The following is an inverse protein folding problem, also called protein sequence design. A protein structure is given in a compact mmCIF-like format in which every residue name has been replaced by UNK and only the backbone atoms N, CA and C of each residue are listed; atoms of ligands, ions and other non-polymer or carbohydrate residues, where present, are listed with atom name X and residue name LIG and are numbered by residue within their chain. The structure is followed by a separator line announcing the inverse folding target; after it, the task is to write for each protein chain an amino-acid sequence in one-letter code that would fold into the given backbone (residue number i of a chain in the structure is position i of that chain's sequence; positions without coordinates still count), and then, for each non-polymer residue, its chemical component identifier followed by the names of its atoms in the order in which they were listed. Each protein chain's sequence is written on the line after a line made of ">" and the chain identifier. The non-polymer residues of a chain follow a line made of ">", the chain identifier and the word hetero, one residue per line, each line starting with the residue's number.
data_IF_055298196834
#
_entry.id   IF_055298196834
#
_cell.length_a   1.000
_cell.length_b   1.000
_cell.length_c   1.000
_cell.angle_alpha   90.00
_cell.angle_beta   90.00
_cell.angle_gamma   90.00
#
_symmetry.space_group_name_H-M   'P 1'
#
loop_
_entity.id
_entity.type
_entity.pdbx_description
1 polymer ?
#
# COMPACT_ATOMS: atom_id res chain seq x y z
N UNK A 1 21.20 -35.34 4.09
CA UNK A 1 20.24 -34.12 4.22
C UNK A 1 18.50 -33.90 3.84
N UNK A 2 18.53 -35.08 2.73
CA UNK A 2 17.09 -35.31 2.09
C UNK A 2 16.02 -36.10 3.43
N UNK A 3 16.01 -35.01 4.52
CA UNK A 3 14.76 -36.01 5.36
C UNK A 3 13.82 -34.46 5.56
N UNK A 4 12.26 -34.52 5.72
CA UNK A 4 11.57 -33.42 5.77
C UNK A 4 11.85 -33.40 6.87
N UNK A 5 10.99 -31.85 7.15
CA UNK A 5 11.52 -31.22 8.86
C UNK A 5 10.20 -31.58 10.05
N UNK A 6 11.39 -32.00 10.71
CA UNK A 6 10.69 -32.93 11.89
C UNK A 6 9.36 -32.45 12.23
N UNK A 7 8.96 -31.02 12.29
CA UNK A 7 7.48 -30.21 13.10
C UNK A 7 7.72 -28.95 12.12
N UNK A 8 7.39 -29.14 11.35
CA UNK A 8 7.11 -27.59 10.53
C UNK A 8 6.06 -26.69 11.35
N UNK A 9 5.04 -27.18 11.65
CA UNK A 9 4.14 -26.39 12.36
C UNK A 9 4.78 -25.40 13.65
N UNK A 10 5.72 -25.62 14.19
CA UNK A 10 6.55 -25.04 15.33
C UNK A 10 6.71 -23.86 15.04
N UNK A 11 7.53 -23.80 13.42
CA UNK A 11 8.36 -22.67 13.26
C UNK A 11 7.07 -21.80 13.04
N UNK A 12 5.77 -22.08 12.25
CA UNK A 12 4.80 -21.51 12.70
C UNK A 12 4.15 -20.61 13.39
N UNK A 13 3.76 -21.61 14.76
CA UNK A 13 3.48 -21.15 15.97
C UNK A 13 4.28 -19.88 16.35
N UNK A 14 6.03 -20.06 16.77
CA UNK A 14 6.68 -19.27 16.66
C UNK A 14 6.49 -18.26 15.85
N UNK A 15 6.50 -18.08 14.64
CA UNK A 15 6.12 -16.84 13.70
C UNK A 15 4.87 -16.24 13.63
N UNK A 16 3.85 -16.80 14.13
CA UNK A 16 3.18 -15.89 14.49
C UNK A 16 3.14 -15.21 15.85
N UNK A 17 3.46 -15.88 16.87
CA UNK A 17 3.66 -15.97 18.08
C UNK A 17 4.72 -13.96 18.18
N UNK A 18 5.56 -14.37 17.54
CA UNK A 18 6.44 -12.99 17.29
C UNK A 18 5.59 -11.88 17.01
N UNK A 19 4.84 -12.10 15.92
CA UNK A 19 3.90 -11.28 15.17
C UNK A 19 3.26 -10.45 15.74
N UNK A 20 2.53 -11.69 16.76
CA UNK A 20 1.33 -10.60 17.53
C UNK A 20 2.53 -10.05 18.83
N UNK A 21 2.99 -10.26 19.33
CA UNK A 21 4.05 -9.56 20.54
C UNK A 21 4.33 -7.93 19.62
N UNK A 22 5.09 -8.20 18.32
CA UNK A 22 5.55 -6.82 17.61
C UNK A 22 4.60 -5.66 17.62
N UNK A 23 2.78 -6.65 16.94
CA UNK A 23 1.67 -6.18 16.68
C UNK A 23 1.04 -5.18 18.43
N UNK A 24 1.16 -6.21 19.43
CA UNK A 24 1.12 -5.15 20.79
C UNK A 24 2.35 -3.74 21.14
N UNK A 25 3.48 -4.06 21.01
CA UNK A 25 4.22 -3.10 21.22
C UNK A 25 3.91 -1.73 20.11
N UNK A 26 3.70 -1.85 18.87
CA UNK A 26 3.41 -1.25 18.00
C UNK A 26 1.90 -0.56 18.43
N UNK A 27 0.88 -0.91 19.00
CA UNK A 27 -0.43 -0.45 19.38
C UNK A 27 -0.12 0.52 20.66
N UNK A 28 0.83 0.08 21.28
CA UNK A 28 1.08 0.88 22.64
C UNK A 28 1.88 2.47 22.30
N UNK A 29 2.92 2.04 21.43
CA UNK A 29 3.42 3.12 20.67
C UNK A 29 3.08 4.36 19.67
N UNK A 30 2.18 3.80 19.38
CA UNK A 30 1.04 4.64 18.12
C UNK A 30 0.04 5.55 19.49
N UNK A 31 -0.37 4.56 20.44
CA UNK A 31 -1.06 5.51 21.07
C UNK A 31 -0.35 6.06 22.21
N UNK A 32 0.63 5.96 22.73
CA UNK A 32 1.65 7.08 23.22
C UNK A 32 1.71 8.37 22.35
N UNK A 33 2.46 7.87 20.85
CA UNK A 33 2.94 8.69 20.09
C UNK A 33 1.44 9.66 19.66
N UNK A 34 0.65 9.38 19.58
CA UNK A 34 -0.94 10.19 19.11
C UNK A 34 -1.49 10.83 20.74
N UNK A 35 -0.92 10.60 21.94
CA UNK A 35 -1.69 11.49 23.26
C UNK A 35 0.05 12.56 23.37
N UNK A 36 1.00 12.22 23.27
CA UNK A 36 1.76 13.46 23.04
C UNK A 36 1.96 14.41 21.99
N UNK A 37 2.08 13.52 20.79
CA UNK A 37 2.72 14.48 19.51
C UNK A 37 1.29 14.86 18.72
N UNK A 38 0.65 13.97 18.82
CA UNK A 38 -0.88 13.66 17.32
C UNK A 38 -0.62 13.09 16.33
N UNK A 39 0.80 12.71 15.98
CA UNK A 39 1.02 12.49 14.87
C UNK A 39 1.12 10.88 14.93
N UNK A 40 -0.11 10.27 13.68
CA UNK A 40 -0.36 9.19 13.09
C UNK A 40 0.93 8.10 12.65
N UNK A 41 1.58 8.94 12.30
CA UNK A 41 3.03 7.62 11.56
C UNK A 41 4.38 8.30 12.31
N UNK A 42 5.44 6.78 12.64
CA UNK A 42 6.54 7.38 13.43
C UNK A 42 7.35 8.35 12.48
N UNK A 43 7.63 7.82 11.37
CA UNK A 43 8.13 8.46 9.91
C UNK A 43 7.45 9.30 9.70
N UNK A 44 8.13 10.94 9.51
CA UNK A 44 7.22 12.14 8.69
C UNK A 44 7.90 11.93 7.11
N UNK A 45 6.37 12.38 6.42
CA UNK A 45 6.34 11.96 4.91
C UNK A 45 5.26 12.86 4.17
N UNK A 46 5.14 13.23 3.32
CA UNK A 46 3.82 13.83 2.42
C UNK A 46 3.67 13.28 1.20
N UNK A 47 2.24 14.13 0.80
CA UNK A 47 2.05 13.17 -0.22
C UNK A 47 2.45 14.45 -1.66
N UNK A 48 3.53 13.91 -2.69
CA UNK A 48 4.23 14.43 -3.49
C UNK A 48 3.61 13.57 -5.33
N UNK A 49 4.04 14.17 -5.85
CA UNK A 49 3.63 13.90 -7.45
C UNK A 49 5.23 13.28 -8.01
N UNK A 50 5.03 12.12 -8.80
CA UNK A 50 6.41 11.52 -8.94
C UNK A 50 6.55 12.41 -10.95
N UNK A 51 7.61 12.14 -11.24
CA UNK A 51 7.78 12.79 -12.66
C UNK A 51 6.59 12.20 -13.31
N UNK A 52 6.16 11.28 -13.23
CA UNK A 52 4.76 10.62 -14.21
C UNK A 52 3.43 11.01 -13.71
N UNK A 53 3.73 12.18 -12.67
CA UNK A 53 2.16 12.33 -12.06
C UNK A 53 1.32 11.72 -11.77
N UNK A 54 1.95 10.81 -10.89
CA UNK A 54 1.52 9.60 -9.68
C UNK A 54 1.72 10.61 -8.51
N UNK A 55 0.63 10.31 -7.71
CA UNK A 55 0.85 10.66 -6.63
C UNK A 55 1.05 9.16 -5.65
N UNK A 56 2.11 9.95 -4.63
CA UNK A 56 2.87 8.99 -3.96
C UNK A 56 3.27 8.92 -2.31
N UNK A 57 3.07 8.61 -1.53
CA UNK A 57 3.57 8.82 -0.24
C UNK A 57 5.19 9.13 0.16
N UNK A 58 5.68 9.95 0.05
CA UNK A 58 7.46 10.47 -0.28
C UNK A 58 7.85 10.23 1.45
N UNK A 59 8.21 8.98 2.52
CA UNK A 59 8.90 9.20 3.53
C UNK A 59 10.61 9.73 3.49
N UNK A 60 10.51 10.73 4.33
CA UNK A 60 11.49 10.95 4.74
C UNK A 60 12.83 10.62 4.92
N UNK A 61 13.64 10.74 4.94
CA UNK A 61 15.36 10.61 5.13
C UNK A 61 16.02 11.39 6.15
N UNK A 62 16.61 10.74 6.95
CA UNK A 62 17.43 11.59 7.84
C UNK A 62 19.11 11.79 7.15
N UNK A 63 19.10 13.02 7.42
CA UNK A 63 20.30 13.64 6.85
C UNK A 63 21.11 14.57 7.07
N UNK A 64 22.16 15.05 7.15
CA UNK A 64 22.85 15.48 7.59
C UNK A 64 23.47 16.77 7.32
N UNK A 65 22.73 17.03 6.16
CA UNK A 65 22.80 18.40 5.47
C UNK A 65 21.30 18.75 5.11
N UNK A 66 21.02 19.84 5.44
CA UNK A 66 19.78 20.20 4.91
C UNK A 66 19.69 20.17 2.81
N UNK A 67 18.05 20.00 2.95
CA UNK A 67 17.63 19.63 1.67
C UNK A 67 18.10 20.40 0.54
N UNK A 68 18.42 21.80 0.60
CA UNK A 68 18.70 22.60 -0.83
C UNK A 68 20.16 22.34 -0.54
N UNK A 69 21.41 22.13 -0.15
CA UNK A 69 22.41 21.87 -0.14
C UNK A 69 23.12 20.42 -0.58
N UNK A 70 22.01 19.50 -0.59
CA UNK A 70 22.26 17.61 -0.60
C UNK A 70 21.81 17.93 -2.26
N UNK A 71 22.99 17.61 -3.10
CA UNK A 71 22.92 17.23 -4.20
C UNK A 71 22.19 15.68 -4.77
N UNK A 72 21.97 14.89 -4.54
CA UNK A 72 21.28 13.88 -4.17
C UNK A 72 19.85 14.01 -4.20
N UNK A 73 19.03 15.02 -3.27
CA UNK A 73 17.93 15.51 -2.99
C UNK A 73 17.49 16.61 -4.20
N UNK A 74 18.21 17.44 -4.25
CA UNK A 74 18.24 18.43 -5.89
C UNK A 74 17.78 17.55 -6.85
N UNK A 75 18.32 16.52 -7.38
CA UNK A 75 18.21 15.87 -8.58
C UNK A 75 16.97 15.37 -8.77
N UNK A 76 15.94 14.80 -7.39
CA UNK A 76 15.00 13.88 -7.64
C UNK A 76 13.78 15.33 -8.35
N UNK A 77 12.67 15.30 -9.14
CA UNK A 77 11.69 15.63 -9.41
C UNK A 77 10.42 15.47 -8.78
N UNK A 78 10.09 16.13 -7.94
CA UNK A 78 8.71 15.93 -7.60
C UNK A 78 7.34 16.73 -8.03
N UNK A 79 7.56 17.61 -9.31
CA UNK A 79 6.28 17.28 -10.48
C UNK A 79 6.84 17.03 -11.77
N UNK A 80 5.92 16.86 -12.09
CA UNK A 80 5.35 16.54 -13.77
C UNK A 80 5.47 17.49 -14.68
N UNK A 81 5.23 17.08 -15.92
CA UNK A 81 5.24 18.21 -17.26
C UNK A 81 3.88 18.28 -17.59
N UNK A 82 3.25 18.79 -18.37
CA UNK A 82 1.92 18.99 -19.07
C UNK A 82 1.79 17.71 -19.97
N UNK A 83 2.77 17.34 -21.18
CA UNK A 83 2.69 16.63 -21.44
C UNK A 83 2.61 14.95 -21.12
N UNK A 84 2.55 14.85 -20.18
CA UNK A 84 2.17 13.85 -19.07
C UNK A 84 0.90 13.43 -18.60
N UNK A 85 0.22 14.85 -18.75
CA UNK A 85 -1.72 14.17 -18.46
C UNK A 85 -1.86 13.54 -19.47
N UNK A 86 -1.89 13.66 -20.90
CA UNK A 86 -2.39 12.58 -21.56
C UNK A 86 -2.55 10.98 -21.22
N UNK A 87 -0.92 10.63 -20.67
CA UNK A 87 -0.86 9.54 -20.03
C UNK A 87 -1.74 8.90 -18.81
N UNK A 88 -1.55 10.28 -18.06
CA UNK A 88 -2.74 9.99 -16.82
C UNK A 88 -4.19 9.94 -17.31
N UNK A 89 -4.32 10.20 -18.27
CA UNK A 89 -6.13 10.05 -18.66
C UNK A 89 -5.80 8.89 -19.24
N UNK A 90 -4.94 8.03 -20.03
CA UNK A 90 -5.06 7.17 -20.64
C UNK A 90 -4.97 5.82 -19.26
N UNK A 91 -4.16 6.40 -18.88
CA UNK A 91 -4.28 5.32 -17.60
C UNK A 91 -5.41 5.39 -16.20
N UNK A 92 -6.08 6.26 -16.32
CA UNK A 92 -7.67 6.29 -15.72
C UNK A 92 -9.01 5.98 -16.46
N UNK A 93 -8.40 6.00 -17.81
CA UNK A 93 -9.23 5.49 -18.64
C UNK A 93 -9.42 3.86 -18.54
N UNK A 94 -8.09 3.35 -18.19
CA UNK A 94 -8.03 1.84 -18.68
C UNK A 94 -8.38 0.99 -17.17
N UNK A 95 -7.95 2.08 -16.22
CA UNK A 95 -8.66 1.14 -14.77
C UNK A 95 -9.70 1.62 -14.76
N UNK A 96 -10.56 2.32 -15.29
CA UNK A 96 -11.98 2.51 -15.39
C UNK A 96 -12.83 1.42 -16.18
N UNK A 97 -12.36 1.37 -17.75
CA UNK A 97 -12.84 -0.29 -18.16
C UNK A 97 -12.32 -1.44 -17.44
N UNK A 98 -11.39 -1.64 -16.72
CA UNK A 98 -11.41 -2.72 -16.14
C UNK A 98 -11.92 -2.56 -14.67
N UNK A 99 -12.74 -1.68 -14.02
CA UNK A 99 -13.25 -1.69 -13.38
C UNK A 99 -14.83 -1.87 -13.38
N UNK A 100 -15.55 -1.52 -14.90
CA UNK A 100 -16.91 -2.02 -15.37
C UNK A 100 -16.25 -3.16 -16.09
N UNK A 101 -15.53 -4.06 -16.46
CA UNK A 101 -15.49 -5.33 -16.54
C UNK A 101 -15.70 -6.45 -15.38
N UNK A 102 -14.89 -5.92 -14.61
CA UNK A 102 -15.51 -6.75 -13.23
C UNK A 102 -16.98 -7.09 -12.41
N UNK A 103 -17.17 -5.50 -12.76
CA UNK A 103 -18.61 -5.27 -12.14
C UNK A 103 -19.95 -6.12 -13.16
N UNK A 104 -19.48 -6.18 -14.59
CA UNK A 104 -20.16 -7.14 -15.22
C UNK A 104 -19.85 -8.60 -15.17
N UNK A 105 -18.98 -8.72 -14.90
CA UNK A 105 -18.65 -10.33 -14.93
C UNK A 105 -19.11 -10.88 -13.64
N UNK A 106 -19.30 -10.21 -11.76
CA UNK A 106 -20.04 -9.95 -10.79
C UNK A 106 -21.30 -10.00 -10.53
N UNK A 107 -22.07 -9.26 -11.78
CA UNK A 107 -23.20 -8.96 -12.03
C UNK A 107 -23.66 -10.80 -13.16
N UNK A 108 -22.73 -11.20 -13.61
CA UNK A 108 -23.49 -12.03 -14.93
C UNK A 108 -22.89 -13.33 -13.68
N UNK A 109 -22.03 -13.19 -13.13
CA UNK A 109 -21.94 -14.68 -12.02
C UNK A 109 -23.01 -15.05 -11.20
N UNK A 110 -23.54 -13.65 -10.42
CA UNK A 110 -24.78 -13.37 -9.62
C UNK A 110 -26.17 -14.59 -10.27
N UNK A 111 -26.41 -13.67 -11.71
CA UNK A 111 -27.29 -14.10 -12.43
C UNK A 111 -27.36 -15.50 -12.77
N UNK A 112 -26.01 -16.21 -12.70
CA UNK A 112 -26.01 -17.56 -13.12
C UNK A 112 -26.48 -18.24 -12.06
N UNK A 113 -25.82 -17.59 -10.93
CA UNK A 113 -26.10 -18.81 -9.50
C UNK A 113 -27.45 -18.46 -9.13
N UNK A 114 -28.25 -17.40 -9.33
CA UNK A 114 -29.70 -17.25 -9.24
C UNK A 114 -30.30 -18.09 -10.02
N UNK A 115 -29.72 -18.05 -11.07
CA UNK A 115 -30.45 -19.01 -12.11
C UNK A 115 -30.12 -20.80 -11.95
N UNK A 116 -29.07 -21.40 -11.18
CA UNK A 116 -28.60 -22.57 -10.60
C UNK A 116 -29.17 -23.00 -9.34
N UNK A 117 -29.58 -21.89 -8.51
CA UNK A 117 -29.89 -22.48 -7.29
C UNK A 117 -30.65 -21.07 -6.47
N UNK A 118 -31.93 -21.62 -7.32
CA UNK A 118 -33.53 -20.42 -6.99
C UNK A 118 -33.71 -20.24 -5.37
N UNK A 119 -33.27 -21.17 -4.34
CA UNK A 119 -33.87 -21.60 -3.54
C UNK A 119 -32.89 -20.36 -2.25
N UNK A 120 -31.76 -19.94 -3.25
CA UNK A 120 -31.15 -19.21 -2.19
C UNK A 120 -30.92 -17.62 -2.37
N UNK A 121 -31.92 -16.81 -3.71
CA UNK A 121 -31.82 -16.06 -3.30
C UNK A 121 -33.46 -15.46 -2.24
#
# INVERSE_FOLDING_TARGET
>A
QRKPMPSPERLEKVETSMKNIDLVVREREIALRLLQTGHEKPVPGEWRNDFLGRTFWYSYKEWPIPWHLNKKHKKKRFYYLPHVNHFIRLRLEKALRKRARQQNLERRRQKILERKFPDIA
#
